data_IF_988018792939
#
_entry.id   IF_988018792939
#
_cell.length_a   1.000
_cell.length_b   1.000
_cell.length_c   1.000
_cell.angle_alpha   90.00
_cell.angle_beta   90.00
_cell.angle_gamma   90.00
#
_symmetry.space_group_name_H-M   'P 1'
#
loop_
_entity.id
_entity.type
_entity.pdbx_description
1 polymer ?
#
# COMPACT_ATOMS: atom_id res chain seq x y z
N UNK A 1 -3.51 -8.02 -22.94
CA UNK A 1 -3.98 -6.94 -22.13
C UNK A 1 -3.74 -7.71 -20.68
N UNK A 2 -2.45 -7.43 -19.51
CA UNK A 2 -2.72 -8.00 -18.42
C UNK A 2 -3.15 -6.95 -17.21
N UNK A 3 -4.66 -7.71 -16.79
CA UNK A 3 -5.67 -6.37 -15.66
C UNK A 3 -3.92 -6.12 -14.14
N UNK A 4 -4.38 -4.28 -15.00
CA UNK A 4 -3.99 -3.59 -13.71
C UNK A 4 -4.50 -4.35 -12.26
N UNK A 5 -3.35 -4.64 -11.37
CA UNK A 5 -3.81 -5.15 -10.22
C UNK A 5 -4.01 -3.84 -9.24
N UNK A 6 -5.29 -3.17 -9.24
CA UNK A 6 -5.73 -2.16 -8.54
C UNK A 6 -6.28 -2.32 -7.05
N UNK A 7 -5.52 -2.05 -6.32
CA UNK A 7 -5.11 -2.32 -4.80
C UNK A 7 -6.07 -1.26 -4.44
N UNK A 8 -7.38 -0.92 -4.16
CA UNK A 8 -7.86 0.18 -2.84
C UNK A 8 -7.63 0.14 -1.91
N UNK A 9 -7.11 0.69 -0.72
CA UNK A 9 -6.55 0.64 0.94
C UNK A 9 -7.69 1.82 1.19
N UNK A 10 -7.66 1.54 2.55
CA UNK A 10 -7.98 3.27 3.25
C UNK A 10 -6.89 3.47 4.31
N UNK A 11 -6.54 4.90 4.67
CA UNK A 11 -5.99 5.31 5.20
C UNK A 11 -5.53 4.30 6.65
N UNK A 12 -4.55 3.77 6.82
CA UNK A 12 -4.33 2.62 8.19
C UNK A 12 -4.49 1.37 8.08
N UNK A 13 -4.96 1.17 6.67
CA UNK A 13 -5.29 -0.43 6.02
C UNK A 13 -4.26 -1.15 5.17
N UNK A 14 -4.23 -2.21 5.78
CA UNK A 14 -3.07 -3.44 5.01
C UNK A 14 -4.27 -4.25 4.37
N UNK A 15 -3.28 -4.33 3.29
CA UNK A 15 -4.02 -5.67 2.19
C UNK A 15 -2.87 -6.82 2.12
N UNK A 16 -3.39 -7.97 1.77
CA UNK A 16 -2.22 -8.99 0.92
C UNK A 16 -2.41 -9.13 -0.75
N UNK A 17 -1.40 -8.91 -1.35
CA UNK A 17 -1.29 -9.24 -2.83
C UNK A 17 -0.50 -10.50 -2.72
N UNK A 18 -1.09 -11.30 -3.70
CA UNK A 18 -0.67 -12.35 -3.93
C UNK A 18 0.13 -12.00 -5.00
N UNK A 19 1.80 -12.35 -5.25
CA UNK A 19 2.58 -12.12 -6.45
C UNK A 19 3.06 -13.16 -6.61
N UNK A 20 2.59 -14.23 -7.84
CA UNK A 20 3.29 -15.07 -8.70
C UNK A 20 4.54 -15.09 -9.51
N UNK A 21 5.17 -15.61 -9.19
CA UNK A 21 6.50 -15.95 -9.99
C UNK A 21 6.53 -16.38 -11.40
N UNK A 22 7.04 -15.61 -12.89
CA UNK A 22 7.26 -16.48 -13.94
C UNK A 22 7.97 -17.28 -14.06
N UNK A 23 8.14 -18.06 -13.82
CA UNK A 23 9.73 -19.20 -13.70
C UNK A 23 9.42 -20.72 -12.67
N UNK A 24 9.97 -21.82 -13.05
CA UNK A 24 10.58 -22.93 -12.31
C UNK A 24 11.70 -22.38 -11.60
N UNK A 25 11.92 -21.47 -10.92
CA UNK A 25 13.47 -21.11 -10.49
C UNK A 25 13.07 -21.83 -8.87
N UNK A 26 14.00 -22.98 -8.42
CA UNK A 26 13.99 -23.23 -6.80
C UNK A 26 14.28 -22.48 -6.35
N UNK A 27 15.41 -21.22 -6.56
CA UNK A 27 16.02 -20.78 -5.76
C UNK A 27 15.06 -19.63 -4.75
N UNK A 28 15.18 -19.90 -3.45
CA UNK A 28 15.08 -18.12 -2.57
C UNK A 28 15.26 -17.03 -3.29
N UNK A 29 14.43 -16.06 -3.51
CA UNK A 29 14.50 -14.84 -4.10
C UNK A 29 13.76 -14.10 -3.49
N UNK A 30 14.79 -12.79 -3.29
CA UNK A 30 14.49 -12.16 -2.81
C UNK A 30 13.08 -11.14 -3.34
N UNK A 31 12.32 -10.36 -2.42
CA UNK A 31 11.23 -9.54 -3.55
C UNK A 31 11.48 -8.08 -2.83
N UNK A 32 12.10 -7.76 -4.11
CA UNK A 32 11.91 -6.09 -3.77
C UNK A 32 10.83 -5.23 -3.79
N UNK A 33 10.41 -4.47 -3.08
CA UNK A 33 9.35 -3.60 -3.16
C UNK A 33 9.75 -2.31 -3.20
N UNK A 34 9.34 -1.43 -3.96
CA UNK A 34 9.34 -0.03 -4.35
C UNK A 34 8.01 1.11 -4.42
N UNK A 35 7.75 1.32 -3.55
CA UNK A 35 6.54 2.21 -3.39
C UNK A 35 6.62 3.63 -4.14
N UNK A 36 6.13 4.04 -4.86
CA UNK A 36 6.28 5.83 -5.41
C UNK A 36 5.70 6.59 -3.78
N UNK A 37 5.31 6.82 -2.93
CA UNK A 37 4.87 7.02 -1.40
C UNK A 37 5.23 6.84 -0.60
N UNK A 38 5.78 7.33 0.04
CA UNK A 38 6.79 6.84 1.48
C UNK A 38 5.36 6.56 3.03
N UNK A 39 4.15 7.08 2.69
CA UNK A 39 2.84 6.54 3.45
C UNK A 39 2.53 4.99 2.69
N UNK A 40 2.62 4.63 1.63
CA UNK A 40 2.73 3.17 1.56
C UNK A 40 3.58 2.49 1.57
N UNK A 41 3.83 1.78 2.76
CA UNK A 41 4.73 0.47 2.97
C UNK A 41 4.36 -0.57 2.99
N UNK A 42 4.92 -1.11 2.22
CA UNK A 42 5.09 -2.72 2.35
C UNK A 42 5.73 -3.48 2.66
N UNK A 43 5.17 -4.80 2.93
CA UNK A 43 6.13 -5.77 4.49
C UNK A 43 5.80 -7.11 3.79
N UNK A 44 6.87 -7.71 4.36
CA UNK A 44 7.13 -9.48 4.08
C UNK A 44 7.50 -9.72 2.64
N UNK A 45 7.04 -10.56 2.12
CA UNK A 45 6.91 -10.96 0.43
C UNK A 45 8.42 -11.90 -0.24
N UNK A 46 8.72 -13.50 0.93
CA UNK A 46 9.75 -14.23 0.49
C UNK A 46 9.37 -15.41 -0.67
N UNK A 47 9.68 -15.64 -0.97
CA UNK A 47 9.60 -17.02 -1.92
C UNK A 47 10.45 -18.32 -1.31
N UNK A 48 9.63 -18.84 -0.87
CA UNK A 48 10.26 -19.92 0.09
C UNK A 48 10.72 -20.69 -1.38
N UNK A 49 11.71 -21.21 -1.06
CA UNK A 49 12.65 -22.11 -2.18
C UNK A 49 11.59 -22.89 -2.92
N UNK A 50 11.15 -22.58 -4.43
CA UNK A 50 10.50 -23.64 -5.08
C UNK A 50 8.95 -23.15 -5.09
N UNK A 51 8.65 -22.17 -4.19
CA UNK A 51 7.18 -21.85 -4.20
C UNK A 51 7.10 -20.71 -5.30
N UNK A 52 5.77 -20.85 -5.75
CA UNK A 52 5.64 -20.01 -6.67
C UNK A 52 4.90 -19.17 -6.73
N UNK A 53 4.16 -18.81 -5.68
CA UNK A 53 3.54 -17.81 -5.22
C UNK A 53 4.60 -17.02 -3.76
N UNK A 54 4.15 -15.87 -3.56
CA UNK A 54 4.27 -15.20 -2.36
C UNK A 54 3.52 -14.49 -2.24
N UNK A 55 3.18 -14.38 -0.97
CA UNK A 55 2.08 -13.03 -0.42
C UNK A 55 3.12 -11.45 0.19
N UNK A 56 2.80 -10.49 -0.07
CA UNK A 56 2.95 -9.20 0.13
C UNK A 56 1.78 -8.43 0.79
N UNK A 57 1.93 -7.85 1.61
CA UNK A 57 1.36 -7.05 2.65
C UNK A 57 1.57 -5.67 2.54
N UNK A 58 0.99 -4.85 1.64
CA UNK A 58 0.69 -3.54 1.35
C UNK A 58 -0.25 -2.95 2.31
N UNK A 59 0.43 -1.84 3.29
CA UNK A 59 0.27 -1.25 3.99
C UNK A 59 -0.13 0.65 3.62
N UNK A 60 -1.42 1.61 3.78
CA UNK A 60 -1.21 2.62 3.84
C UNK A 60 -1.18 3.51 5.11
N UNK A 61 -0.33 4.24 5.90
CA UNK A 61 -0.25 4.92 6.79
C UNK A 61 -1.46 5.03 7.23
N UNK A 62 -1.61 5.85 8.18
CA UNK A 62 -3.43 5.99 8.66
C UNK A 62 -3.44 7.75 8.09
N UNK A 63 -2.68 8.46 7.99
CA UNK A 63 -2.24 9.57 7.87
C UNK A 63 -2.15 9.66 6.27
N UNK A 64 -1.89 9.00 5.26
CA UNK A 64 -2.04 8.94 3.67
C UNK A 64 -3.04 9.61 3.41
N UNK A 65 -2.84 10.23 2.31
CA UNK A 65 -3.69 11.03 1.32
C UNK A 65 -4.39 10.35 0.40
N UNK A 66 -5.66 10.32 -0.04
CA UNK A 66 -6.29 9.24 -0.83
C UNK A 66 -5.56 10.09 -2.39
N UNK A 67 -4.69 8.91 -2.96
CA UNK A 67 -4.81 9.41 -3.89
C UNK A 67 -4.24 7.99 -4.81
N UNK A 68 -3.99 8.22 -5.86
CA UNK A 68 -3.55 6.63 -6.74
C UNK A 68 -1.70 6.89 -6.45
N UNK A 69 -1.11 5.44 -6.30
CA UNK A 69 0.23 5.55 -6.06
C UNK A 69 0.54 4.33 -6.78
N UNK A 70 1.66 4.42 -7.25
CA UNK A 70 2.22 2.95 -7.82
C UNK A 70 3.44 2.32 -7.52
N UNK A 71 3.12 1.07 -6.96
CA UNK A 71 3.70 -0.16 -6.30
C UNK A 71 5.08 -1.04 -7.18
N UNK A 72 5.62 -0.79 -7.26
CA UNK A 72 6.92 -1.81 -8.15
C UNK A 72 7.44 -2.88 -7.28
N UNK A 73 6.98 -4.08 -7.73
CA UNK A 73 7.31 -5.45 -6.98
C UNK A 73 8.30 -6.21 -7.64
N UNK A 74 9.85 -6.19 -7.93
CA UNK A 74 10.90 -7.10 -8.23
C UNK A 74 11.31 -8.49 -7.70
N UNK A 75 11.12 -9.34 -8.56
CA UNK A 75 11.20 -10.75 -8.02
C UNK A 75 11.75 -11.01 -8.93
N UNK A 76 13.34 -12.13 -8.77
CA UNK A 76 13.62 -13.09 -9.36
C UNK A 76 13.46 -12.54 -11.00
N UNK A 77 13.53 -11.03 -11.50
CA UNK A 77 13.91 -10.63 -12.78
C UNK A 77 12.64 -10.48 -13.58
N UNK A 78 11.56 -10.40 -12.64
CA UNK A 78 10.15 -10.23 -13.19
C UNK A 78 10.17 -8.54 -12.36
N UNK A 79 9.64 -7.56 -13.24
CA UNK A 79 8.90 -6.61 -12.53
C UNK A 79 7.27 -6.59 -12.71
N UNK A 80 6.56 -6.20 -11.54
CA UNK A 80 5.56 -6.66 -11.39
C UNK A 80 4.58 -4.70 -11.16
N UNK A 81 4.22 -3.78 -12.14
CA UNK A 81 3.47 -2.68 -11.13
C UNK A 81 1.80 -2.92 -10.48
N UNK A 82 1.72 -2.43 -9.32
CA UNK A 82 0.48 -2.93 -8.87
C UNK A 82 -0.06 -1.26 -8.60
N UNK A 83 -0.94 -0.68 -8.85
CA UNK A 83 -1.91 0.51 -8.78
C UNK A 83 -2.63 0.35 -7.59
N UNK A 84 -1.72 1.32 -6.06
CA UNK A 84 -2.88 1.22 -5.03
C UNK A 84 -3.32 2.52 -5.04
N UNK A 85 -5.01 2.70 -5.03
CA UNK A 85 -5.87 3.60 -4.71
C UNK A 85 -5.44 4.08 -3.48
N UNK A 86 -4.74 5.39 -2.44
CA UNK A 86 -6.00 5.20 -1.07
C UNK A 86 -7.28 6.16 -1.10
N UNK A 87 -8.17 5.14 -0.72
CA UNK A 87 -9.51 6.11 -0.87
C UNK A 87 -9.54 6.79 0.18
N UNK A 88 -10.48 7.77 0.39
CA UNK A 88 -10.53 8.64 1.38
C UNK A 88 -12.04 7.73 2.19
N UNK A 89 -11.49 6.91 3.48
CA UNK A 89 -12.67 6.26 3.80
C UNK A 89 -13.23 8.12 4.96
N UNK A 90 -14.57 8.18 4.09
CA UNK A 90 -14.90 8.97 4.74
C UNK A 90 -14.92 9.64 6.40
N UNK A 91 -13.95 8.26 6.73
CA UNK A 91 -13.45 7.96 8.74
C UNK A 91 -12.81 9.14 9.24
N UNK A 92 -11.96 9.56 7.59
CA UNK A 92 -10.49 10.81 7.65
C UNK A 92 -11.30 12.10 7.72
N UNK A 93 -12.40 12.68 7.25
CA UNK A 93 -12.97 13.86 7.31
C UNK A 93 -13.64 14.38 8.07
N UNK A 94 -13.57 13.06 9.66
CA UNK A 94 -14.21 13.38 11.19
C UNK A 94 -13.20 13.75 12.08
N UNK A 95 -11.62 14.00 11.85
CA UNK A 95 -10.74 14.40 12.12
C UNK A 95 -11.01 16.03 12.51
N UNK A 96 -11.91 16.54 13.01
CA UNK A 96 -11.72 17.83 13.64
C UNK A 96 -10.35 18.27 14.12
N UNK A 97 -9.50 19.02 12.82
CA UNK A 97 -8.56 20.02 12.84
C UNK A 97 -8.84 20.18 14.53
N UNK A 98 -8.09 20.05 15.59
CA UNK A 98 -8.31 20.42 16.91
C UNK A 98 -6.84 21.68 16.83
N UNK A 99 -7.24 22.67 16.14
CA UNK A 99 -6.53 24.54 16.19
C UNK A 99 -7.37 25.00 17.23
N UNK A 100 -6.78 24.95 18.11
CA UNK A 100 -7.09 25.78 19.46
C UNK A 100 -6.35 26.96 19.34
N UNK A 101 -7.56 28.38 19.62
CA UNK A 101 -7.35 29.44 19.77
C UNK A 101 -8.30 30.15 19.26
N UNK A 102 -8.83 31.56 20.13
CA UNK A 102 -9.64 32.63 19.44
C UNK A 102 -10.72 32.90 20.11
N UNK A 103 -10.39 33.64 21.51
CA UNK A 103 -11.48 34.75 22.76
C UNK A 103 -12.82 35.15 21.52
N UNK A 104 -14.23 35.13 22.50
CA UNK A 104 -14.47 36.01 23.72
C UNK A 104 -16.22 35.80 23.58
N UNK A 105 -16.63 35.60 24.59
CA UNK A 105 -17.99 35.61 25.03
C UNK A 105 -18.27 36.80 24.99
N UNK A 106 -19.30 36.70 24.18
CA UNK A 106 -20.17 38.25 24.42
C UNK A 106 -21.52 37.74 24.40
N UNK A 107 -22.31 37.72 25.69
CA UNK A 107 -23.66 37.48 25.81
C UNK A 107 -23.79 39.22 26.23
N UNK A 108 -24.99 39.73 25.93
CA UNK A 108 -25.75 40.83 26.26
C UNK A 108 -26.75 40.83 25.57
#
# INVERSE_FOLDING_TARGET
MYPEDVLILEPGQAKDVKVSRKGDSTKQSDITVTSSDPKVKVEGGKFAGGAKDATVTVRADADATAKEHTLTIKVGGVTKTVHVRVSTSEKAASMPTSEKVGTKSTSR
#
